data_IF_713016927341
#
_entry.id   IF_713016927341
#
_cell.length_a   1.000
_cell.length_b   1.000
_cell.length_c   1.000
_cell.angle_alpha   90.00
_cell.angle_beta   90.00
_cell.angle_gamma   90.00
#
_symmetry.space_group_name_H-M   'P 1'
#
loop_
_entity.id
_entity.type
_entity.pdbx_description
1 polymer ?
#
# COMPACT_ATOMS: atom_id res chain seq x y z
N UNK A 1 20.39 25.41 -7.74
CA UNK A 1 19.75 23.88 -8.31
C UNK A 1 18.67 24.93 -9.07
N UNK A 2 18.04 24.21 -9.91
CA UNK A 2 16.62 24.32 -11.03
C UNK A 2 15.51 24.01 -10.49
N UNK A 3 14.45 24.43 -10.20
CA UNK A 3 13.38 24.45 -9.89
C UNK A 3 12.72 23.85 -10.32
N UNK A 4 12.92 23.21 -11.43
CA UNK A 4 12.59 21.96 -12.41
C UNK A 4 13.67 20.51 -12.09
N UNK A 5 14.72 20.95 -11.50
CA UNK A 5 15.32 19.51 -11.33
C UNK A 5 14.89 19.01 -10.21
N UNK A 6 14.69 20.13 -8.78
CA UNK A 6 14.04 19.47 -7.36
C UNK A 6 12.73 18.67 -7.89
N UNK A 7 11.67 19.64 -8.97
CA UNK A 7 10.43 18.87 -9.06
C UNK A 7 10.64 17.72 -9.91
N UNK A 8 11.81 17.42 -10.28
CA UNK A 8 11.77 15.81 -11.28
C UNK A 8 11.90 14.91 -10.29
N UNK A 9 12.90 15.12 -9.39
CA UNK A 9 13.76 14.34 -8.00
C UNK A 9 12.47 14.38 -6.71
N UNK A 10 11.87 15.27 -7.38
CA UNK A 10 10.52 14.95 -6.05
C UNK A 10 9.75 13.71 -6.67
N UNK A 11 9.68 13.50 -7.78
CA UNK A 11 8.76 12.77 -8.48
C UNK A 11 9.23 11.03 -8.84
N UNK A 12 10.81 11.15 -8.91
CA UNK A 12 11.81 10.06 -8.25
C UNK A 12 11.81 9.52 -7.39
N UNK A 13 11.71 10.63 -6.08
CA UNK A 13 11.28 9.95 -4.93
C UNK A 13 9.72 9.44 -4.64
N UNK A 14 8.98 9.90 -5.35
CA UNK A 14 7.71 9.28 -5.08
C UNK A 14 7.59 7.69 -6.03
N UNK A 15 8.13 7.81 -6.67
CA UNK A 15 8.22 6.53 -7.78
C UNK A 15 8.83 5.38 -6.67
N UNK A 16 10.39 5.43 -6.04
CA UNK A 16 10.45 4.82 -5.35
C UNK A 16 9.77 4.59 -3.73
N UNK A 17 9.19 5.42 -3.20
CA UNK A 17 8.26 4.90 -1.92
C UNK A 17 6.94 4.04 -2.42
N UNK A 18 6.39 4.73 -3.77
CA UNK A 18 5.72 3.37 -4.34
C UNK A 18 5.75 2.10 -4.80
N UNK A 19 7.21 1.83 -5.24
CA UNK A 19 7.63 -0.01 -5.36
C UNK A 19 8.27 -0.22 -3.74
N UNK A 20 8.41 0.87 -2.84
CA UNK A 20 8.39 0.34 -1.50
C UNK A 20 6.96 -0.03 -1.05
N UNK A 21 5.99 0.52 -0.65
CA UNK A 21 4.85 0.46 -0.24
C UNK A 21 4.12 -1.05 -1.10
N UNK A 22 4.45 -0.99 -2.66
CA UNK A 22 4.01 -2.75 -3.18
C UNK A 22 5.19 -3.26 -2.68
N UNK A 23 5.99 -3.66 -2.20
CA UNK A 23 7.17 -4.67 -1.55
C UNK A 23 6.13 -4.54 0.29
N UNK A 24 5.68 -3.71 0.81
CA UNK A 24 5.37 -3.83 1.95
C UNK A 24 4.17 -4.13 2.11
N UNK A 25 3.13 -4.23 1.13
CA UNK A 25 1.96 -4.88 0.73
C UNK A 25 1.95 -6.16 0.79
N UNK A 26 3.01 -6.75 -0.30
CA UNK A 26 3.20 -8.39 -0.20
C UNK A 26 3.69 -9.27 0.69
N UNK A 27 4.22 -8.03 1.41
CA UNK A 27 5.16 -8.82 2.90
C UNK A 27 3.95 -8.33 4.03
N UNK A 28 2.94 -8.03 3.56
CA UNK A 28 1.16 -7.48 4.56
C UNK A 28 1.78 -6.80 6.18
N UNK A 29 3.35 -5.84 5.77
CA UNK A 29 3.69 -5.14 6.91
C UNK A 29 2.94 -3.65 6.50
N UNK A 30 1.75 -3.51 6.97
CA UNK A 30 0.79 -2.79 7.19
C UNK A 30 1.56 -0.90 8.06
N UNK A 31 2.48 -1.31 8.67
CA UNK A 31 3.02 -0.57 9.55
C UNK A 31 3.81 0.58 8.43
N UNK A 32 4.42 -0.33 7.38
CA UNK A 32 5.33 0.19 6.92
C UNK A 32 4.69 0.79 5.71
N UNK A 33 3.76 0.07 4.99
CA UNK A 33 2.71 0.67 3.83
C UNK A 33 1.99 1.86 4.58
N UNK A 34 1.62 2.40 5.51
CA UNK A 34 1.42 3.19 6.62
C UNK A 34 2.41 4.59 6.07
N UNK A 35 3.73 4.39 6.94
CA UNK A 35 5.14 5.35 6.63
C UNK A 35 4.97 5.70 5.24
N UNK A 36 4.89 4.93 4.64
CA UNK A 36 4.68 4.91 2.85
C UNK A 36 4.06 5.98 2.57
N UNK A 37 2.50 5.80 2.98
CA UNK A 37 1.77 6.59 2.55
C UNK A 37 1.77 8.05 3.26
N UNK A 38 2.38 8.23 4.72
CA UNK A 38 2.97 9.45 5.01
C UNK A 38 4.10 10.19 4.08
N UNK A 39 5.25 9.77 3.59
CA UNK A 39 5.71 10.22 2.99
C UNK A 39 5.50 10.58 1.83
N UNK A 40 4.57 9.82 1.36
CA UNK A 40 4.07 10.25 -0.39
C UNK A 40 2.72 11.59 -0.21
N UNK A 41 2.78 11.69 1.24
CA UNK A 41 1.60 12.81 1.67
C UNK A 41 2.30 14.26 1.63
N UNK A 42 3.52 14.06 2.24
CA UNK A 42 4.22 15.25 2.07
C UNK A 42 4.82 15.54 1.19
N UNK A 43 5.24 14.35 0.31
CA UNK A 43 5.95 14.58 -0.93
C UNK A 43 4.98 15.87 -1.66
N UNK A 44 3.42 14.99 -1.75
CA UNK A 44 2.45 15.53 -2.79
C UNK A 44 2.62 17.64 -2.28
N UNK A 45 2.51 17.82 -0.99
CA UNK A 45 2.51 19.22 -0.50
C UNK A 45 4.16 19.94 -1.42
N UNK A 46 5.28 19.02 -1.41
CA UNK A 46 6.36 19.74 -2.20
C UNK A 46 6.28 19.92 -3.50
N UNK A 47 5.66 18.83 -4.09
CA UNK A 47 5.41 18.67 -5.80
C UNK A 47 4.51 19.98 -6.01
N UNK A 48 3.48 20.05 -5.57
CA UNK A 48 2.26 21.90 -5.89
C UNK A 48 3.21 22.95 -5.57
N UNK A 49 4.44 23.67 -4.62
CA UNK A 49 5.18 23.81 -4.62
C UNK A 49 6.22 24.43 -5.26
N UNK A 50 7.45 23.63 -5.80
CA UNK A 50 7.95 22.83 -7.22
C UNK A 50 6.99 23.41 -8.58
N UNK A 51 6.28 22.67 -8.67
CA UNK A 51 5.83 23.18 -9.74
C UNK A 51 5.23 24.40 -10.66
N UNK A 52 4.50 25.36 -9.18
CA UNK A 52 4.53 26.60 -8.95
C UNK A 52 5.48 27.17 -9.35
N UNK A 53 7.03 27.36 -8.48
CA UNK A 53 7.74 27.51 -8.40
C UNK A 53 8.58 27.58 -10.04
N UNK A 54 8.85 26.06 -10.25
CA UNK A 54 9.16 26.06 -12.07
C UNK A 54 8.51 26.59 -13.06
N UNK A 55 7.23 26.87 -13.13
CA UNK A 55 6.55 27.47 -14.04
C UNK A 55 6.45 29.12 -13.92
N UNK A 56 6.81 29.30 -12.68
CA UNK A 56 6.77 30.89 -12.62
C UNK A 56 8.46 31.38 -13.27
N UNK A 57 9.21 30.62 -12.11
CA UNK A 57 10.82 30.41 -13.14
C UNK A 57 10.57 30.60 -14.77
N UNK A 58 10.27 29.63 -15.22
CA UNK A 58 9.86 29.39 -17.07
C UNK A 58 9.63 30.65 -17.22
N UNK A 59 8.36 30.88 -16.82
CA UNK A 59 7.86 32.22 -17.27
C UNK A 59 8.61 33.08 -17.64
N UNK A 60 9.49 33.67 -16.51
CA UNK A 60 10.50 34.95 -15.86
C UNK A 60 11.46 34.66 -17.18
N UNK A 61 12.28 33.77 -17.41
CA UNK A 61 13.24 33.41 -18.03
C UNK A 61 13.01 33.16 -20.00
N UNK A 62 11.60 33.07 -20.15
CA UNK A 62 11.44 32.85 -21.75
C UNK A 62 11.87 31.58 -21.70
N UNK A 63 11.36 30.41 -21.03
CA UNK A 63 11.61 29.33 -21.21
C UNK A 63 10.46 28.46 -21.43
N UNK A 64 10.61 27.04 -21.92
CA UNK A 64 9.46 26.12 -22.97
C UNK A 64 8.98 25.32 -21.71
N UNK A 65 8.07 26.35 -20.74
CA UNK A 65 7.09 25.22 -19.64
C UNK A 65 6.22 24.19 -20.54
N UNK A 66 5.65 24.57 -21.69
CA UNK A 66 5.25 23.32 -22.37
C UNK A 66 5.77 21.64 -22.62
N UNK A 67 7.12 21.91 -22.88
CA UNK A 67 7.91 20.80 -23.02
C UNK A 67 8.09 20.19 -22.10
N UNK A 68 8.25 20.69 -20.16
CA UNK A 68 8.85 20.15 -19.12
C UNK A 68 6.85 19.06 -18.43
N UNK A 69 6.28 20.25 -19.00
CA UNK A 69 4.58 19.59 -18.87
C UNK A 69 4.69 18.58 -19.75
N UNK A 70 4.99 17.98 -20.66
CA UNK A 70 5.07 17.04 -21.57
C UNK A 70 5.43 15.66 -20.63
N UNK A 71 6.72 15.94 -20.53
CA UNK A 71 7.71 15.16 -19.62
C UNK A 71 6.78 15.15 -18.63
N UNK A 72 6.43 15.99 -17.62
CA UNK A 72 5.86 15.91 -16.05
C UNK A 72 4.27 14.80 -16.53
N UNK A 73 3.94 14.57 -17.46
CA UNK A 73 2.77 13.80 -17.69
C UNK A 73 3.05 12.53 -17.95
N UNK A 74 4.63 12.32 -18.91
CA UNK A 74 4.45 11.22 -18.77
C UNK A 74 5.32 10.12 -17.23
N UNK A 75 5.61 11.12 -16.64
CA UNK A 75 6.23 10.54 -15.50
C UNK A 75 4.92 10.05 -14.30
N UNK A 76 3.99 11.27 -14.32
CA UNK A 76 2.75 11.11 -13.25
C UNK A 76 2.08 9.48 -14.17
N UNK A 77 1.78 9.53 -15.85
CA UNK A 77 1.24 8.28 -16.13
C UNK A 77 2.01 7.43 -15.86
N UNK A 78 3.36 7.02 -15.91
CA UNK A 78 4.05 6.08 -15.02
C UNK A 78 3.71 5.70 -13.61
N UNK A 79 3.30 6.79 -12.96
CA UNK A 79 3.52 6.73 -11.20
C UNK A 79 2.23 6.12 -11.34
N UNK A 80 1.04 6.70 -12.19
CA UNK A 80 -0.51 6.14 -12.16
C UNK A 80 -0.51 4.63 -11.97
N UNK A 81 0.09 4.33 -13.30
CA UNK A 81 0.33 2.99 -13.28
C UNK A 81 1.16 1.99 -12.45
N UNK A 82 1.79 2.48 -11.60
CA UNK A 82 2.55 2.02 -10.01
C UNK A 82 1.37 1.83 -9.42
N UNK A 83 0.78 3.16 -8.94
CA UNK A 83 -0.34 2.97 -7.76
C UNK A 83 -1.52 2.19 -7.93
N UNK A 84 -1.81 1.75 -9.49
CA UNK A 84 -2.59 0.98 -9.82
C UNK A 84 -2.44 -0.35 -9.56
N UNK A 85 -0.87 -0.95 -10.37
CA UNK A 85 -0.41 -2.73 -9.92
C UNK A 85 -0.12 -2.58 -8.11
N UNK A 86 0.03 -1.42 -7.49
CA UNK A 86 0.04 -1.82 -5.91
C UNK A 86 -1.63 -2.55 -5.55
N UNK A 87 -2.74 -1.44 -5.77
CA UNK A 87 -3.94 -1.10 -5.28
C UNK A 87 -4.49 -3.06 -5.94
N UNK A 88 -3.86 -3.36 -7.09
CA UNK A 88 -4.28 -4.68 -7.44
C UNK A 88 -3.66 -5.88 -6.50
N UNK A 89 -2.58 -5.39 -6.44
CA UNK A 89 -1.57 -6.14 -5.15
C UNK A 89 -2.32 -6.13 -3.92
N UNK A 90 -2.83 -5.33 -3.32
CA UNK A 90 -3.66 -4.92 -1.91
C UNK A 90 -4.81 -5.94 -2.01
N UNK A 91 -5.32 -5.45 -2.88
CA UNK A 91 -6.75 -6.52 -3.84
C UNK A 91 -6.53 -8.44 -3.66
N UNK A 92 -5.11 -8.67 -3.95
CA UNK A 92 -4.82 -9.76 -3.82
C UNK A 92 -4.82 -10.48 -2.60
N UNK A 93 -4.12 -9.53 -1.84
CA UNK A 93 -3.76 -9.98 -0.45
C UNK A 93 -4.99 -9.81 0.08
N UNK A 94 -5.46 -8.97 0.16
CA UNK A 94 -6.81 -8.97 0.81
C UNK A 94 -8.05 -10.44 0.61
N UNK A 95 -8.09 -10.36 -0.66
CA UNK A 95 -8.69 -11.84 -0.70
C UNK A 95 -7.97 -13.28 -0.48
N UNK A 96 -7.12 -13.16 -0.06
CA UNK A 96 -6.09 -14.67 1.03
C UNK A 96 -6.40 -14.60 1.79
N UNK A 97 -6.30 -13.44 2.80
CA UNK A 97 -6.71 -13.00 4.04
C UNK A 97 -8.36 -13.36 4.29
N UNK A 98 -8.95 -12.99 3.46
CA UNK A 98 -10.31 -13.53 3.84
C UNK A 98 -10.88 -14.96 3.34
N UNK A 99 -9.89 -15.49 2.40
CA UNK A 99 -10.41 -17.27 2.27
C UNK A 99 -9.39 -17.58 3.62
N UNK A 100 -8.14 -17.47 4.05
CA UNK A 100 -7.69 -18.08 5.08
C UNK A 100 -8.73 -17.70 6.34
N UNK A 101 -9.22 -16.31 6.62
CA UNK A 101 -10.60 -16.33 7.79
C UNK A 101 -11.47 -17.65 7.89
N UNK A 102 -12.27 -17.83 6.37
CA UNK A 102 -13.80 -18.54 6.23
C UNK A 102 -12.84 -20.10 6.12
N UNK A 103 -11.33 -20.61 6.16
CA UNK A 103 -11.06 -22.14 6.55
C UNK A 103 -10.95 -22.23 7.64
N UNK A 104 -9.97 -21.24 8.47
CA UNK A 104 -10.10 -21.11 9.75
C UNK A 104 -11.26 -21.33 10.54
N UNK A 105 -12.47 -20.60 10.28
CA UNK A 105 -13.78 -20.59 10.77
C UNK A 105 -14.44 -21.68 9.89
N UNK A 106 -14.40 -22.73 8.86
CA UNK A 106 -14.79 -23.67 9.10
C UNK A 106 -14.01 -25.26 9.90
N UNK A 107 -12.88 -24.62 10.09
CA UNK A 107 -11.67 -25.69 11.03
C UNK A 107 -12.36 -25.52 12.26
N UNK A 108 -12.79 -24.23 13.15
CA UNK A 108 -13.43 -24.27 14.12
C UNK A 108 -14.60 -24.51 14.34
N UNK A 109 -15.12 -24.54 13.93
CA UNK A 109 -16.46 -25.45 13.65
C UNK A 109 -17.14 -26.84 13.55
N UNK A 110 -15.66 -27.49 12.91
CA UNK A 110 -15.45 -28.89 12.60
C UNK A 110 -15.01 -29.46 13.82
N UNK A 111 -13.80 -28.48 14.77
CA UNK A 111 -13.53 -29.07 16.11
C UNK A 111 -14.85 -28.72 17.06
N UNK A 112 -15.44 -28.25 17.21
CA UNK A 112 -16.75 -28.19 17.81
C UNK A 112 -17.54 -28.72 18.00
N UNK A 113 -17.95 -28.95 16.65
CA UNK A 113 -19.00 -30.31 16.39
C UNK A 113 -17.87 -31.44 16.58
N UNK A 114 -16.58 -32.37 16.29
CA UNK A 114 -16.14 -33.12 17.02
C UNK A 114 -16.03 -33.66 18.50
N UNK A 115 -15.60 -32.41 19.05
CA UNK A 115 -15.98 -32.23 20.80
C UNK A 115 -17.10 -32.09 21.14
N UNK A 116 -18.05 -32.18 20.77
CA UNK A 116 -19.60 -32.54 21.17
C UNK A 116 -20.12 -33.98 20.58
N UNK A 117 -19.14 -34.66 19.98
CA UNK A 117 -19.29 -36.06 19.43
C UNK A 117 -18.47 -36.82 20.57
N UNK A 118 -17.48 -36.42 21.35
CA UNK A 118 -16.65 -37.06 22.30
C UNK A 118 -17.77 -37.19 23.52
N UNK A 119 -17.52 -38.48 23.72
CA UNK A 119 -18.42 -39.23 25.28
C UNK A 119 -17.72 -38.46 26.03
N UNK A 120 -19.04 -38.02 27.04
CA UNK A 120 -18.44 -37.13 28.41
C UNK A 120 -18.02 -38.95 29.07
N UNK A 121 -16.50 -38.45 29.55
CA UNK A 121 -16.25 -39.30 30.23
C UNK A 121 -16.69 -39.24 31.40
N UNK A 122 -17.95 -40.07 32.00
CA UNK A 122 -18.33 -39.98 33.32
C UNK A 122 -17.25 -40.96 34.16
N UNK A 123 -17.18 -39.64 35.00
CA UNK A 123 -15.87 -40.20 36.11
C UNK A 123 -16.63 -41.32 36.76
N UNK A 124 -15.95 -42.58 37.30
CA UNK A 124 -16.06 -43.19 37.58
C UNK A 124 -15.35 -43.14 38.76
N UNK A 125 -16.69 -42.44 39.38
CA UNK A 125 -16.63 -42.45 41.08
C UNK A 125 -17.90 -42.77 41.40
N UNK A 126 -17.88 -44.05 41.64
CA UNK A 126 -18.67 -44.97 42.97
C UNK A 126 -17.39 -46.03 43.60
N UNK A 127 -16.81 -45.07 44.58
CA UNK A 127 -16.83 -45.81 45.53
C UNK A 127 -18.16 -46.71 46.33
N UNK A 128 -17.89 -47.62 46.26
CA UNK A 128 -18.34 -48.29 47.89
C UNK A 128 -17.85 -49.80 48.16
N UNK A 129 -17.90 -50.12 49.31
CA UNK A 129 -17.59 -50.91 50.33
C UNK A 129 -16.00 -51.30 50.22
#
# INVERSE_FOLDING_TARGET
MSACHDLFKTYEEWRDWSVREGEAIRSADWSRVNSCQRAKMELQGRIIQYTQSARNHLTATGGNWPEVEQRLRREVASLIDLENQNGETLAQVRCQALAEEAELDRSSRQLRQVRSYAPVVRSAWTSYS
#
